data_IF_555960786063
#
_entry.id   IF_555960786063
#
_cell.length_a   1.000
_cell.length_b   1.000
_cell.length_c   1.000
_cell.angle_alpha   90.00
_cell.angle_beta   90.00
_cell.angle_gamma   90.00
#
_symmetry.space_group_name_H-M   'P 1'
#
loop_
_entity.id
_entity.type
_entity.pdbx_description
1 polymer ?
#
# COMPACT_ATOMS: atom_id res chain seq x y z
N UNK A 1 11.35 -18.50 1.04
CA UNK A 1 9.82 -18.12 0.49
C UNK A 1 9.01 -16.88 1.64
N UNK A 2 9.50 -17.16 2.67
CA UNK A 2 8.80 -15.70 3.83
C UNK A 2 10.60 -14.62 3.50
N UNK A 3 11.44 -15.20 2.94
CA UNK A 3 12.37 -13.86 3.31
C UNK A 3 12.48 -13.47 1.52
N UNK A 4 11.86 -14.07 0.63
CA UNK A 4 11.83 -13.74 -1.05
C UNK A 4 10.74 -12.61 -0.78
N UNK A 5 9.47 -12.96 -0.01
CA UNK A 5 8.82 -11.89 -0.12
C UNK A 5 8.69 -10.76 0.83
N UNK A 6 9.59 -10.75 1.87
CA UNK A 6 9.99 -9.60 2.36
C UNK A 6 11.31 -8.78 1.81
N UNK A 7 11.41 -9.87 1.07
CA UNK A 7 12.66 -8.45 0.19
C UNK A 7 12.08 -7.88 -1.10
N UNK A 8 11.29 -8.57 -1.19
CA UNK A 8 10.12 -8.22 -2.79
C UNK A 8 9.02 -6.88 -1.65
N UNK A 9 8.74 -7.40 -0.86
CA UNK A 9 8.15 -5.80 -0.27
C UNK A 9 9.16 -4.66 -0.26
N UNK A 10 10.43 -4.77 0.58
CA UNK A 10 11.09 -3.49 1.11
C UNK A 10 12.09 -3.57 -0.42
N UNK A 11 11.99 -3.46 -1.60
CA UNK A 11 12.69 -3.31 -2.72
C UNK A 11 11.23 -2.31 -3.54
N UNK A 12 10.35 -2.77 -2.83
CA UNK A 12 9.04 -2.25 -4.10
C UNK A 12 8.40 -1.25 -2.98
N UNK A 13 8.58 -0.86 -1.53
CA UNK A 13 8.21 0.50 -1.03
C UNK A 13 9.55 1.77 -1.32
N UNK A 14 10.61 1.31 -1.82
CA UNK A 14 11.84 2.43 -2.21
C UNK A 14 10.87 2.88 -3.96
N UNK A 15 9.68 2.54 -4.40
CA UNK A 15 8.84 2.98 -5.38
C UNK A 15 8.11 3.89 -4.78
N UNK A 16 7.51 4.02 -3.61
CA UNK A 16 6.41 4.39 -3.52
C UNK A 16 6.49 5.86 -3.25
N UNK A 17 7.76 6.29 -2.59
CA UNK A 17 7.91 7.36 -2.54
C UNK A 17 7.87 8.18 -3.68
N UNK A 18 8.30 8.00 -4.69
CA UNK A 18 7.49 9.78 -5.40
C UNK A 18 6.25 9.41 -6.70
N UNK A 19 5.95 8.54 -5.67
CA UNK A 19 3.96 8.15 -6.40
C UNK A 19 3.55 9.23 -5.13
N UNK A 20 4.17 9.19 -3.80
CA UNK A 20 3.32 9.85 -3.27
C UNK A 20 4.00 11.61 -3.36
N UNK A 21 5.16 11.50 -3.54
CA UNK A 21 5.84 13.04 -3.62
C UNK A 21 4.41 13.56 -5.11
N UNK A 22 4.93 12.81 -6.03
CA UNK A 22 3.74 13.29 -7.30
C UNK A 22 2.42 13.90 -6.58
N UNK A 23 1.40 12.97 -5.93
CA UNK A 23 0.10 13.11 -5.09
C UNK A 23 0.00 14.22 -4.29
N UNK A 24 1.26 14.51 -3.92
CA UNK A 24 1.37 16.06 -3.00
C UNK A 24 1.39 17.29 -3.61
N UNK A 25 2.44 17.03 -4.61
CA UNK A 25 2.51 17.51 -5.85
C UNK A 25 1.20 18.56 -6.64
N UNK A 26 0.77 17.66 -6.94
CA UNK A 26 -0.90 17.79 -7.35
C UNK A 26 -1.97 18.28 -6.57
N UNK A 27 -1.83 17.96 -4.74
CA UNK A 27 -2.35 18.76 -3.98
C UNK A 27 -2.93 20.34 -4.08
N UNK A 28 -4.07 20.14 -3.96
CA UNK A 28 -4.70 21.92 -4.14
C UNK A 28 -5.03 22.46 -2.86
N UNK A 29 -5.07 23.52 -2.43
CA UNK A 29 -5.46 24.09 -1.39
C UNK A 29 -6.67 23.87 -0.79
N UNK A 30 -7.93 23.25 -1.81
CA UNK A 30 -8.94 22.89 -1.21
C UNK A 30 -8.73 21.41 -0.68
N UNK A 31 -8.04 20.59 -1.62
CA UNK A 31 -7.76 19.32 -0.94
C UNK A 31 -7.33 19.38 0.30
N UNK A 32 -5.98 19.99 0.73
CA UNK A 32 -5.49 19.99 1.67
C UNK A 32 -6.75 20.68 2.87
N UNK A 33 -7.05 21.56 2.37
CA UNK A 33 -8.22 21.79 3.66
C UNK A 33 -9.04 21.14 3.37
N UNK A 34 -9.93 20.28 2.92
CA UNK A 34 -10.79 19.64 3.07
C UNK A 34 -10.07 18.11 3.72
N UNK A 35 -8.79 17.93 3.79
CA UNK A 35 -7.76 17.00 4.75
C UNK A 35 -8.27 17.13 5.95
N UNK A 36 -7.66 18.37 6.26
CA UNK A 36 -7.22 18.99 7.67
C UNK A 36 -8.98 19.23 8.47
N UNK A 37 -9.90 19.16 8.03
CA UNK A 37 -11.12 19.68 8.38
C UNK A 37 -12.10 18.51 8.55
N UNK A 38 -11.33 17.04 7.72
CA UNK A 38 -12.27 15.67 7.35
C UNK A 38 -11.70 14.94 8.38
N UNK A 39 -12.33 13.79 8.29
CA UNK A 39 -12.51 12.75 9.03
C UNK A 39 -10.60 12.69 9.58
N UNK A 40 -10.05 11.75 10.58
CA UNK A 40 -9.22 11.39 11.13
C UNK A 40 -8.10 10.97 9.80
N UNK A 41 -9.16 9.81 9.04
CA UNK A 41 -8.00 9.50 8.15
C UNK A 41 -8.23 10.15 7.01
N UNK A 42 -8.58 11.09 6.94
CA UNK A 42 -9.06 12.06 5.35
C UNK A 42 -7.46 12.13 4.90
N UNK A 43 -6.41 12.22 4.86
CA UNK A 43 -5.29 11.91 4.42
C UNK A 43 -5.22 10.54 3.70
N UNK A 44 -5.27 9.55 4.52
CA UNK A 44 -4.71 8.27 4.01
C UNK A 44 -5.68 7.73 2.76
N UNK A 45 -6.98 8.51 3.21
CA UNK A 45 -7.73 7.78 1.79
C UNK A 45 -7.71 8.73 0.66
N UNK A 46 -6.81 9.79 1.12
CA UNK A 46 -6.61 11.12 -0.42
C UNK A 46 -5.99 9.92 -1.42
N UNK A 47 -4.89 9.82 -0.30
CA UNK A 47 -3.73 9.34 -1.22
C UNK A 47 -3.90 7.59 -1.45
N UNK A 48 -4.68 7.39 -0.72
CA UNK A 48 -5.21 5.70 -0.65
C UNK A 48 -5.79 5.70 -2.38
N UNK A 49 -6.72 6.86 -2.70
CA UNK A 49 -7.78 6.68 -4.00
C UNK A 49 -6.58 7.27 -4.85
N UNK A 50 -5.58 8.17 -4.81
CA UNK A 50 -5.17 9.10 -5.94
C UNK A 50 -3.99 7.61 -6.15
N UNK A 51 -3.07 6.73 -5.05
CA UNK A 51 -1.91 6.28 -5.48
C UNK A 51 -2.28 4.69 -5.71
N UNK A 52 -3.20 4.28 -4.87
CA UNK A 52 -3.43 2.88 -4.71
C UNK A 52 -2.98 2.14 -6.37
N UNK A 53 -3.75 2.32 -7.37
CA UNK A 53 -3.35 1.77 -8.34
C UNK A 53 -2.10 1.50 -9.12
N UNK A 54 -1.24 2.71 -8.68
CA UNK A 54 0.02 3.73 -8.96
C UNK A 54 1.11 2.40 -8.34
N UNK A 55 0.74 2.49 -7.10
CA UNK A 55 1.40 1.57 -6.69
C UNK A 55 1.47 -0.05 -6.57
N UNK A 56 0.80 -0.56 -7.07
CA UNK A 56 0.08 -1.95 -7.50
C UNK A 56 1.01 -1.80 -8.58
N UNK A 57 1.29 -0.90 -9.28
CA UNK A 57 1.62 -1.52 -10.81
C UNK A 57 2.97 -1.42 -10.67
N UNK A 58 3.69 -0.49 -9.52
CA UNK A 58 4.98 -0.15 -9.40
C UNK A 58 5.26 -1.51 -8.19
N UNK A 59 4.83 -1.97 -7.68
CA UNK A 59 5.38 -3.16 -6.83
C UNK A 59 5.47 -4.84 -7.70
N UNK A 60 4.30 -4.98 -8.34
CA UNK A 60 4.24 -6.04 -9.10
C UNK A 60 5.38 -6.69 -9.41
N UNK A 61 6.44 -5.73 -10.47
CA UNK A 61 7.80 -6.44 -11.01
C UNK A 61 8.62 -6.69 -10.18
N UNK A 62 8.58 -6.06 -9.09
CA UNK A 62 9.40 -6.23 -8.03
C UNK A 62 9.16 -7.60 -6.77
N UNK A 63 8.23 -7.48 -6.79
CA UNK A 63 7.58 -8.93 -5.87
C UNK A 63 7.10 -10.37 -6.46
N UNK A 64 7.13 -10.03 -7.92
CA UNK A 64 7.04 -11.18 -9.24
C UNK A 64 8.62 -12.00 -8.79
N UNK A 65 9.69 -10.98 -9.31
CA UNK A 65 10.83 -11.27 -9.77
C UNK A 65 11.26 -11.80 -8.20
N UNK A 66 11.31 -11.67 -6.96
CA UNK A 66 11.22 -12.30 -6.21
C UNK A 66 10.50 -13.64 -5.44
N UNK A 67 9.20 -13.73 -6.16
CA UNK A 67 9.00 -14.58 -5.94
C UNK A 67 9.34 -15.92 -6.75
N UNK A 68 9.48 -15.47 -7.96
CA UNK A 68 9.86 -16.30 -9.02
C UNK A 68 11.28 -16.80 -8.51
N UNK A 69 11.95 -16.62 -8.13
CA UNK A 69 13.55 -16.68 -7.60
C UNK A 69 12.86 -18.34 -6.51
N UNK A 70 12.07 -18.56 -6.29
CA UNK A 70 11.15 -19.96 -5.26
C UNK A 70 10.00 -20.37 -5.97
N UNK A 71 10.18 -21.49 -5.57
CA UNK A 71 8.27 -22.17 -5.96
C UNK A 71 7.14 -22.13 -5.39
N UNK A 72 7.44 -20.99 -4.75
CA UNK A 72 6.29 -20.58 -3.43
C UNK A 72 5.47 -20.47 -4.34
N UNK A 73 4.92 -19.64 -5.21
CA UNK A 73 4.03 -19.05 -6.93
C UNK A 73 3.85 -20.48 -6.88
N UNK A 74 4.35 -21.60 -7.58
CA UNK A 74 3.64 -22.30 -7.83
C UNK A 74 2.64 -23.64 -6.51
N UNK A 75 3.57 -23.45 -5.56
CA UNK A 75 2.70 -24.12 -4.80
C UNK A 75 1.39 -23.93 -4.25
N UNK A 76 1.50 -22.14 -3.87
CA UNK A 76 0.42 -21.13 -3.53
C UNK A 76 -0.63 -21.62 -4.64
N UNK A 77 -0.27 -21.52 -6.18
CA UNK A 77 -1.09 -21.80 -6.76
C UNK A 77 -2.03 -23.09 -6.90
N UNK A 78 -1.06 -24.58 -6.30
CA UNK A 78 -1.67 -25.34 -6.59
C UNK A 78 -2.48 -25.59 -5.22
N UNK A 79 -2.14 -25.27 -4.38
CA UNK A 79 -2.98 -25.36 -3.04
C UNK A 79 -4.46 -24.47 -3.09
N UNK A 80 -4.29 -23.45 -3.55
CA UNK A 80 -5.22 -22.79 -3.71
C UNK A 80 -6.31 -22.91 -5.03
N UNK A 81 -5.71 -23.46 -5.70
CA UNK A 81 -6.74 -23.99 -6.85
C UNK A 81 -7.28 -25.00 -6.54
N UNK A 82 -7.08 -26.33 -5.55
CA UNK A 82 -7.50 -27.40 -5.15
C UNK A 82 -8.85 -26.74 -3.99
N UNK A 83 -8.28 -25.96 -2.92
CA UNK A 83 -9.09 -25.19 -2.03
C UNK A 83 -10.35 -25.17 -2.84
N UNK A 84 -10.50 -23.64 -3.81
CA UNK A 84 -11.51 -23.20 -4.56
C UNK A 84 -12.10 -24.58 -5.04
N UNK A 85 -11.95 -25.56 -5.65
CA UNK A 85 -12.54 -26.80 -5.96
C UNK A 85 -13.51 -27.74 -4.58
N UNK A 86 -13.14 -27.72 -3.91
CA UNK A 86 -14.17 -28.41 -2.89
C UNK A 86 -15.08 -27.64 -2.71
N UNK A 87 -16.45 -28.52 -2.46
CA UNK A 87 -17.95 -27.90 -2.79
C UNK A 87 -18.41 -27.34 -1.78
N UNK A 88 -17.45 -27.12 -0.36
CA UNK A 88 -18.00 -26.80 0.79
C UNK A 88 -17.36 -25.10 1.12
N UNK A 89 -16.97 -25.26 -0.15
CA UNK A 89 -15.81 -23.47 -0.40
C UNK A 89 -16.92 -22.28 -0.88
N UNK A 90 -17.32 -21.39 -0.17
CA UNK A 90 -18.19 -20.33 -0.46
C UNK A 90 -17.41 -19.38 -1.20
N UNK A 91 -16.39 -19.10 -0.39
CA UNK A 91 -15.45 -17.15 -1.05
C UNK A 91 -14.46 -18.16 -1.72
N UNK A 92 -14.10 -17.91 -2.94
CA UNK A 92 -12.81 -18.85 -2.96
C UNK A 92 -11.44 -17.19 -3.02
N UNK A 93 -10.73 -17.91 -3.02
CA UNK A 93 -9.18 -17.02 -3.16
C UNK A 93 -8.45 -17.55 -4.08
N UNK A 94 -7.68 -16.05 -4.89
CA UNK A 94 -7.52 -15.64 -5.68
C UNK A 94 -6.07 -17.06 -5.83
N UNK A 95 -5.49 -17.70 -6.59
CA UNK A 95 -4.44 -18.52 -6.93
C UNK A 95 -3.62 -17.88 -7.28
N UNK A 96 -3.39 -16.33 -7.91
CA UNK A 96 -2.40 -15.68 -7.89
C UNK A 96 -1.45 -15.11 -7.10
N UNK A 97 -0.27 -15.91 -6.59
CA UNK A 97 0.43 -15.17 -5.62
C UNK A 97 0.91 -14.01 -5.60
N UNK A 98 1.39 -13.70 -6.61
CA UNK A 98 1.88 -12.23 -7.32
C UNK A 98 0.74 -11.24 -6.67
N UNK A 99 -0.12 -11.48 -7.15
CA UNK A 99 -1.38 -10.08 -6.94
C UNK A 99 -1.67 -10.59 -5.21
N UNK A 100 -1.73 -11.19 -4.61
CA UNK A 100 -1.84 -11.20 -3.44
C UNK A 100 -1.28 -10.63 -2.38
N UNK A 101 0.44 -11.24 -2.59
CA UNK A 101 1.47 -10.75 -2.03
C UNK A 101 1.25 -8.91 -2.16
N UNK A 102 1.47 -8.17 -3.65
CA UNK A 102 1.54 -7.02 -3.77
C UNK A 102 -0.17 -6.11 -3.15
N UNK A 103 -1.17 -6.60 -3.02
CA UNK A 103 -2.19 -6.45 -2.58
C UNK A 103 -2.17 -6.64 -0.99
N UNK A 104 -1.75 -6.90 -0.09
CA UNK A 104 -1.08 -7.00 1.33
C UNK A 104 -0.17 -6.28 1.50
N UNK A 105 1.15 -6.04 0.40
CA UNK A 105 1.59 -4.77 0.93
C UNK A 105 1.30 -3.18 0.77
N UNK A 106 0.65 -3.40 -0.29
CA UNK A 106 -0.06 -2.44 -0.41
C UNK A 106 -1.00 -1.43 0.78
N UNK A 107 -1.56 -2.65 1.14
CA UNK A 107 -2.77 -2.60 2.48
C UNK A 107 -1.70 -1.86 3.79
N UNK A 108 -0.91 -2.66 3.89
CA UNK A 108 0.25 -2.45 5.09
C UNK A 108 0.93 -1.50 5.04
N UNK A 109 0.79 -0.66 3.81
CA UNK A 109 1.76 0.39 3.91
C UNK A 109 0.74 1.47 3.78
N UNK A 110 -0.55 1.68 3.48
CA UNK A 110 -1.50 2.17 3.76
C UNK A 110 -1.88 2.17 5.18
N UNK A 111 -2.11 1.30 6.38
CA UNK A 111 -2.47 0.71 7.07
C UNK A 111 -1.11 2.25 8.28
N UNK A 112 0.25 1.89 7.63
CA UNK A 112 1.05 2.08 7.90
C UNK A 112 1.28 3.65 8.12
N UNK A 113 0.31 4.17 6.85
CA UNK A 113 0.25 5.97 6.55
C UNK A 113 -0.70 6.64 7.56
N UNK A 114 -1.79 5.29 8.04
CA UNK A 114 -2.93 6.25 8.68
C UNK A 114 -2.57 6.23 10.15
N UNK A 115 -1.53 5.43 10.31
CA UNK A 115 -0.68 5.51 11.79
C UNK A 115 0.14 7.03 11.97
N UNK A 116 0.60 6.98 11.15
CA UNK A 116 1.78 8.68 10.87
C UNK A 116 0.57 9.72 10.70
N UNK A 117 -0.35 9.67 9.92
CA UNK A 117 -1.60 10.26 9.90
C UNK A 117 -2.18 10.72 11.67
N UNK A 118 -2.68 10.18 12.18
CA UNK A 118 -2.56 9.66 13.83
C UNK A 118 -1.46 10.39 14.25
N UNK A 119 -0.59 10.34 14.47
CA UNK A 119 0.47 10.96 14.77
C UNK A 119 0.38 12.26 14.74
N UNK A 120 0.66 12.48 13.46
CA UNK A 120 0.69 14.18 12.90
C UNK A 120 -0.17 15.08 13.38
N UNK A 121 -1.71 14.33 13.54
CA UNK A 121 -2.81 15.15 13.82
C UNK A 121 -2.59 15.22 15.39
N UNK A 122 -2.23 14.01 15.91
CA UNK A 122 -2.19 14.38 17.40
C UNK A 122 -0.79 15.49 17.74
N UNK A 123 -0.29 15.31 17.04
CA UNK A 123 1.37 15.95 17.68
C UNK A 123 1.99 17.11 16.81
N UNK A 124 1.69 18.25 16.70
CA UNK A 124 2.38 19.55 15.94
C UNK A 124 3.93 18.89 15.55
N UNK A 125 4.75 18.63 16.87
CA UNK A 125 6.17 18.02 16.00
C UNK A 125 6.40 17.76 15.68
N UNK A 126 5.66 16.69 15.40
CA UNK A 126 5.92 15.29 14.10
C UNK A 126 5.81 15.97 13.03
N UNK A 127 5.38 17.34 12.54
CA UNK A 127 5.24 18.00 11.48
C UNK A 127 6.68 18.90 10.84
N UNK A 128 7.38 18.03 10.82
CA UNK A 128 9.20 18.24 10.64
C UNK A 128 9.08 18.78 8.82
N UNK A 129 8.66 18.68 7.63
CA UNK A 129 8.57 18.17 7.00
C UNK A 129 8.20 19.34 6.10
N UNK A 130 8.76 20.16 5.01
CA UNK A 130 7.37 21.06 4.66
C UNK A 130 6.53 20.26 3.84
N UNK A 131 6.93 19.17 3.38
CA UNK A 131 5.40 18.26 2.85
C UNK A 131 4.25 18.47 3.85
N UNK A 132 5.14 18.24 5.32
CA UNK A 132 3.79 17.52 6.32
C UNK A 132 3.16 19.46 6.82
N UNK A 133 4.31 20.29 7.08
CA UNK A 133 3.57 21.20 7.08
C UNK A 133 2.64 22.27 6.22
N UNK A 134 2.90 21.82 4.67
CA UNK A 134 2.11 22.60 3.63
C UNK A 134 0.76 21.25 4.10
N UNK A 135 0.63 20.50 4.23
CA UNK A 135 -0.65 19.46 4.69
C UNK A 135 -1.41 20.01 5.89
N UNK A 136 -0.74 20.29 6.84
CA UNK A 136 -1.23 20.02 8.54
C UNK A 136 -1.09 20.67 8.97
N UNK A 137 -0.28 21.90 8.65
CA UNK A 137 0.27 23.40 9.14
C UNK A 137 -0.40 24.74 9.10
N UNK A 138 -1.52 24.41 9.03
CA UNK A 138 -2.60 25.44 8.84
C UNK A 138 -3.32 25.92 9.98
#
# INVERSE_FOLDING_TARGET
AILAINRGAEDAVGFAKPIFVDAIKEMTLKDALNIIKGPKDGATNYFKDRTKEKLITAFTPSVKSSLDKTDATKYYSDIITSYNKLPTTFKKINPDLTSYVVGRAVDALFDQVAKEEANIRANPLARTSDMLKKVFGQ
#
